data_IF_770175890289
#
_entry.id   IF_770175890289
#
_cell.length_a   1.000
_cell.length_b   1.000
_cell.length_c   1.000
_cell.angle_alpha   90.00
_cell.angle_beta   90.00
_cell.angle_gamma   90.00
#
_symmetry.space_group_name_H-M   'P 1'
#
loop_
_entity.id
_entity.type
_entity.pdbx_description
1 polymer ?
#
# COMPACT_ATOMS: atom_id res chain seq x y z
N UNK A 1 5.14 -21.44 -21.50
CA UNK A 1 6.42 -20.77 -21.36
C UNK A 1 6.38 -21.83 -20.47
N UNK A 2 7.45 -22.71 -20.88
CA UNK A 2 7.51 -23.86 -19.63
C UNK A 2 8.96 -23.08 -18.67
N UNK A 3 9.53 -22.22 -19.19
CA UNK A 3 10.53 -21.86 -18.13
C UNK A 3 11.60 -20.32 -18.77
N UNK A 4 11.19 -19.57 -17.91
CA UNK A 4 11.86 -18.46 -18.09
C UNK A 4 13.15 -18.15 -17.19
N UNK A 5 13.70 -17.41 -18.02
CA UNK A 5 15.41 -17.24 -17.77
C UNK A 5 15.45 -15.32 -17.82
N UNK A 6 16.16 -14.87 -16.53
CA UNK A 6 16.24 -13.97 -16.37
C UNK A 6 17.99 -13.53 -16.43
N UNK A 7 18.64 -13.07 -17.48
CA UNK A 7 19.76 -12.40 -17.25
C UNK A 7 19.50 -11.35 -17.18
N UNK A 8 20.99 -11.26 -16.55
CA UNK A 8 21.56 -9.93 -15.64
C UNK A 8 23.36 -9.95 -16.15
N UNK A 9 23.69 -8.59 -16.16
CA UNK A 9 25.33 -8.59 -16.60
C UNK A 9 26.25 -8.16 -15.14
N UNK A 10 25.42 -7.09 -13.94
CA UNK A 10 25.50 -6.84 -12.65
C UNK A 10 25.96 -7.73 -11.74
N UNK A 11 26.55 -7.56 -10.53
CA UNK A 11 26.50 -8.35 -9.54
C UNK A 11 24.72 -7.76 -8.95
N UNK A 12 23.88 -8.48 -8.54
CA UNK A 12 22.83 -8.39 -8.03
C UNK A 12 23.13 -9.14 -6.96
N UNK A 13 22.16 -8.52 -6.23
CA UNK A 13 21.78 -9.06 -4.65
C UNK A 13 20.75 -10.53 -4.82
N UNK A 14 21.22 -11.82 -4.54
CA UNK A 14 20.68 -13.00 -4.77
C UNK A 14 19.50 -12.98 -4.07
N UNK A 15 18.83 -12.24 -3.06
CA UNK A 15 17.85 -12.08 -2.34
C UNK A 15 16.42 -11.59 -3.62
N UNK A 16 17.11 -10.60 -4.25
CA UNK A 16 16.54 -10.24 -5.16
C UNK A 16 15.56 -11.37 -6.20
N UNK A 17 16.33 -12.18 -6.50
CA UNK A 17 16.06 -13.90 -7.15
C UNK A 17 14.84 -14.27 -6.37
N UNK A 18 15.16 -14.18 -5.16
CA UNK A 18 14.45 -15.49 -4.34
C UNK A 18 12.90 -14.04 -4.46
N UNK A 19 13.04 -13.11 -4.20
CA UNK A 19 11.42 -11.92 -4.20
C UNK A 19 10.91 -12.24 -5.90
N UNK A 20 11.61 -12.43 -6.39
CA UNK A 20 11.00 -12.26 -8.51
C UNK A 20 10.68 -14.07 -8.55
N UNK A 21 10.92 -14.80 -7.90
CA UNK A 21 10.61 -15.93 -7.76
C UNK A 21 9.65 -16.27 -7.24
N UNK A 22 9.42 -15.91 -6.09
CA UNK A 22 8.05 -15.68 -5.28
C UNK A 22 6.75 -15.05 -5.65
N UNK A 23 7.20 -13.95 -6.28
CA UNK A 23 5.90 -13.28 -6.80
C UNK A 23 5.67 -13.91 -7.96
N UNK A 24 6.35 -14.31 -8.74
CA UNK A 24 6.27 -15.16 -9.98
C UNK A 24 5.30 -16.47 -9.69
N UNK A 25 6.06 -16.96 -8.95
CA UNK A 25 5.40 -18.46 -8.64
C UNK A 25 3.64 -18.28 -7.97
N UNK A 26 3.35 -17.28 -7.14
CA UNK A 26 2.39 -16.87 -6.52
C UNK A 26 1.29 -16.74 -7.76
N UNK A 27 1.70 -16.74 -9.54
CA UNK A 27 0.89 -16.24 -10.12
C UNK A 27 1.17 -17.47 -10.80
N UNK A 28 1.78 -18.22 -11.38
CA UNK A 28 2.18 -19.23 -12.22
C UNK A 28 3.22 -20.32 -12.05
N UNK A 29 3.36 -21.21 -11.27
CA UNK A 29 4.51 -22.54 -11.97
C UNK A 29 5.14 -22.53 -12.56
N UNK A 30 6.56 -21.75 -13.14
CA UNK A 30 7.53 -21.83 -14.10
C UNK A 30 8.82 -22.50 -13.50
N UNK A 31 9.45 -22.78 -14.38
CA UNK A 31 10.54 -23.14 -14.22
C UNK A 31 11.50 -21.51 -14.22
N UNK A 32 11.91 -21.11 -13.18
CA UNK A 32 12.62 -19.45 -13.42
C UNK A 32 14.42 -20.20 -13.06
N UNK A 33 15.20 -19.39 -14.19
CA UNK A 33 16.50 -19.49 -13.93
C UNK A 33 16.95 -18.18 -13.58
N UNK A 34 18.25 -17.91 -13.05
CA UNK A 34 18.23 -16.66 -13.16
C UNK A 34 20.36 -16.97 -13.97
N UNK A 35 20.64 -15.53 -14.89
CA UNK A 35 21.84 -16.48 -15.52
C UNK A 35 22.61 -15.03 -15.53
N UNK A 36 23.97 -15.27 -14.77
CA UNK A 36 25.09 -13.89 -15.24
C UNK A 36 25.52 -14.17 -16.05
N UNK A 37 25.28 -13.14 -17.67
CA UNK A 37 25.72 -13.53 -18.70
C UNK A 37 26.68 -12.30 -19.17
N UNK A 38 27.44 -12.62 -20.19
CA UNK A 38 28.50 -11.59 -20.74
C UNK A 38 28.00 -11.76 -22.26
N UNK A 39 28.78 -11.01 -23.09
CA UNK A 39 28.32 -11.49 -24.63
C UNK A 39 28.51 -12.52 -25.59
N UNK A 40 29.84 -13.79 -24.89
CA UNK A 40 30.13 -15.11 -25.18
C UNK A 40 28.90 -15.64 -24.52
N UNK A 41 28.76 -15.70 -23.02
CA UNK A 41 28.43 -16.28 -22.73
C UNK A 41 26.58 -16.69 -22.78
N UNK A 42 26.59 -15.77 -23.48
CA UNK A 42 24.46 -15.33 -23.68
C UNK A 42 23.92 -16.36 -24.55
N UNK A 43 24.86 -16.22 -25.71
CA UNK A 43 24.24 -17.63 -26.37
C UNK A 43 24.07 -18.93 -25.72
N UNK A 44 24.32 -19.14 -25.23
CA UNK A 44 24.27 -20.90 -24.51
C UNK A 44 22.35 -20.99 -24.15
N UNK A 45 21.80 -19.36 -23.98
CA UNK A 45 19.88 -19.67 -23.45
C UNK A 45 19.12 -19.39 -24.60
N UNK A 46 19.26 -19.35 -26.04
CA UNK A 46 19.15 -19.00 -26.86
C UNK A 46 18.87 -20.51 -28.06
N UNK A 47 17.86 -20.86 -28.24
CA UNK A 47 17.07 -22.00 -28.75
C UNK A 47 16.27 -21.41 -30.17
N UNK A 48 15.71 -21.95 -30.71
CA UNK A 48 14.91 -21.81 -32.35
C UNK A 48 13.21 -21.49 -31.33
N UNK A 49 13.14 -22.19 -29.99
CA UNK A 49 11.79 -21.07 -29.52
C UNK A 49 11.67 -20.53 -28.83
N UNK A 50 13.19 -19.53 -28.26
CA UNK A 50 13.02 -18.41 -27.24
C UNK A 50 12.37 -17.29 -28.16
N UNK A 51 12.09 -17.15 -26.92
CA UNK A 51 11.29 -15.54 -26.72
C UNK A 51 12.22 -14.48 -26.11
N UNK A 52 12.31 -13.72 -26.52
CA UNK A 52 13.09 -12.38 -26.22
C UNK A 52 12.29 -11.64 -25.96
N UNK A 53 12.96 -11.05 -24.78
CA UNK A 53 12.18 -9.45 -23.90
C UNK A 53 13.33 -8.65 -23.83
N UNK A 54 13.20 -7.38 -25.15
CA UNK A 54 13.80 -6.51 -24.89
C UNK A 54 13.64 -4.94 -23.85
N UNK A 55 12.65 -5.57 -23.53
CA UNK A 55 11.97 -3.98 -22.46
C UNK A 55 13.19 -3.65 -21.41
N UNK A 56 14.44 -4.01 -20.81
CA UNK A 56 14.89 -3.81 -19.83
C UNK A 56 16.38 -3.08 -20.05
N UNK A 57 17.50 -3.37 -19.31
CA UNK A 57 18.55 -2.41 -19.59
C UNK A 57 18.79 -1.86 -20.94
N UNK A 58 19.23 -0.69 -21.32
CA UNK A 58 19.20 -0.65 -22.62
C UNK A 58 20.92 -1.35 -22.93
N UNK A 59 21.71 -1.80 -22.68
CA UNK A 59 22.74 -2.63 -22.96
C UNK A 59 22.33 -3.91 -23.45
N UNK A 60 21.94 -4.55 -22.61
CA UNK A 60 21.51 -6.03 -22.47
C UNK A 60 20.23 -6.19 -23.45
N UNK A 61 19.72 -4.98 -23.85
CA UNK A 61 18.76 -5.04 -24.69
C UNK A 61 18.98 -5.15 -26.07
N UNK A 62 20.16 -4.60 -26.43
CA UNK A 62 20.85 -4.36 -27.28
C UNK A 62 21.53 -6.02 -27.67
N UNK A 63 21.95 -6.38 -26.65
CA UNK A 63 22.66 -7.70 -27.15
C UNK A 63 21.97 -8.71 -27.41
N UNK A 64 20.93 -8.97 -26.47
CA UNK A 64 19.63 -9.80 -26.99
C UNK A 64 18.92 -10.11 -27.86
N UNK A 65 19.25 -8.42 -28.52
CA UNK A 65 18.08 -8.06 -29.76
C UNK A 65 19.13 -8.41 -31.14
N UNK A 66 19.98 -8.66 -30.84
CA UNK A 66 21.38 -8.99 -32.02
C UNK A 66 21.37 -10.07 -31.67
N UNK A 67 21.62 -11.18 -30.45
CA UNK A 67 21.78 -12.62 -30.80
C UNK A 67 20.58 -12.87 -31.21
N UNK A 68 18.95 -12.45 -31.15
CA UNK A 68 17.89 -12.70 -31.36
C UNK A 68 17.66 -12.81 -32.92
N UNK A 69 18.06 -12.06 -33.60
CA UNK A 69 18.08 -11.44 -34.75
C UNK A 69 18.87 -12.64 -35.59
N UNK A 70 20.47 -12.95 -35.13
CA UNK A 70 20.75 -13.69 -35.96
C UNK A 70 20.18 -14.92 -35.79
N UNK A 71 19.39 -15.60 -35.05
CA UNK A 71 18.92 -16.77 -34.96
C UNK A 71 17.90 -16.80 -35.31
N UNK A 72 16.48 -15.73 -36.03
CA UNK A 72 15.23 -15.77 -36.42
C UNK A 72 14.33 -15.80 -35.02
N UNK A 73 14.79 -15.81 -33.83
CA UNK A 73 13.92 -15.61 -32.54
C UNK A 73 13.31 -14.79 -32.63
N UNK A 74 11.69 -15.10 -32.03
CA UNK A 74 10.68 -14.22 -31.50
C UNK A 74 11.09 -13.19 -30.69
N UNK A 75 11.40 -11.72 -31.01
CA UNK A 75 11.83 -10.42 -29.91
C UNK A 75 10.17 -9.47 -30.02
N UNK A 76 10.69 -9.49 -28.21
CA UNK A 76 9.06 -8.87 -28.03
C UNK A 76 9.22 -7.64 -27.19
N UNK A 77 8.89 -6.95 -26.72
CA UNK A 77 9.18 -5.50 -25.98
C UNK A 77 7.94 -4.88 -25.56
N UNK A 78 8.13 -4.25 -24.27
CA UNK A 78 6.89 -3.35 -23.71
C UNK A 78 7.00 -2.13 -24.33
N UNK A 79 6.01 -1.55 -24.75
CA UNK A 79 5.56 0.11 -24.74
C UNK A 79 4.80 0.65 -23.75
N UNK A 80 5.59 1.94 -23.58
CA UNK A 80 5.37 2.46 -22.35
C UNK A 80 4.42 3.41 -22.65
N UNK A 81 4.04 3.73 -24.09
CA UNK A 81 3.00 4.59 -24.14
C UNK A 81 2.08 4.21 -24.11
N UNK A 82 1.45 2.97 -25.42
CA UNK A 82 0.49 2.17 -25.20
C UNK A 82 0.36 1.00 -24.29
N UNK A 83 0.47 0.97 -23.30
CA UNK A 83 0.90 -0.54 -21.78
C UNK A 83 0.64 -1.41 -22.57
N UNK A 84 1.25 -1.91 -23.29
CA UNK A 84 0.94 -3.18 -23.96
C UNK A 84 2.36 -4.12 -24.24
N UNK A 85 1.99 -5.22 -24.71
CA UNK A 85 3.86 -5.92 -25.25
C UNK A 85 3.36 -6.00 -26.30
N UNK A 86 4.28 -5.72 -27.46
CA UNK A 86 4.37 -5.66 -29.09
C UNK A 86 5.39 -6.94 -29.27
N UNK A 87 5.29 -7.28 -30.61
CA UNK A 87 6.18 -7.89 -31.24
C UNK A 87 6.60 -6.89 -32.04
N UNK A 88 8.06 -7.17 -32.01
CA UNK A 88 8.98 -5.91 -32.62
C UNK A 88 9.14 -5.79 -34.05
N UNK A 89 9.11 -7.36 -35.00
CA UNK A 89 8.91 -7.70 -36.55
C UNK A 89 7.61 -7.28 -36.37
N UNK A 90 6.87 -7.47 -36.21
CA UNK A 90 5.26 -7.34 -36.76
C UNK A 90 4.57 -6.17 -36.33
N UNK A 91 4.88 -5.61 -35.29
CA UNK A 91 4.53 -3.96 -34.35
C UNK A 91 3.16 -4.68 -34.25
N UNK A 92 2.90 -5.81 -33.97
CA UNK A 92 1.42 -6.02 -33.46
C UNK A 92 1.58 -6.39 -32.07
N UNK A 93 -0.15 -5.70 -31.69
CA UNK A 93 -0.33 -5.95 -30.05
C UNK A 93 -0.32 -7.46 -29.73
N UNK A 94 0.67 -8.23 -28.81
CA UNK A 94 0.25 -9.55 -28.43
C UNK A 94 -0.25 -9.20 -26.74
N UNK A 95 -0.38 -8.29 -26.30
CA UNK A 95 -0.95 -8.09 -25.03
C UNK A 95 -1.17 -6.98 -24.28
N UNK A 96 -2.58 -6.67 -24.35
CA UNK A 96 -2.74 -5.07 -23.55
C UNK A 96 -2.94 -5.55 -22.20
N UNK A 97 -3.12 -6.95 -22.05
CA UNK A 97 -3.52 -7.06 -20.43
C UNK A 97 -2.04 -7.14 -19.68
N UNK A 98 -1.75 -6.37 -19.45
CA UNK A 98 -0.60 -6.07 -18.10
C UNK A 98 -1.05 -6.94 -16.97
N UNK A 99 -0.17 -7.66 -16.42
CA UNK A 99 -0.59 -7.95 -15.06
C UNK A 99 -0.96 -7.21 -13.87
N UNK A 100 -1.98 -7.03 -13.36
CA UNK A 100 -2.02 -6.19 -11.66
C UNK A 100 -1.48 -6.76 -10.58
N UNK A 101 -0.21 -6.64 -10.46
CA UNK A 101 0.36 -6.48 -8.97
C UNK A 101 -0.36 -6.09 -8.09
N UNK A 102 -0.57 -6.73 -7.02
CA UNK A 102 -1.13 -6.32 -5.31
C UNK A 102 0.00 -5.53 -5.18
N UNK A 103 -0.23 -5.27 -3.97
CA UNK A 103 0.63 -4.28 -2.98
C UNK A 103 1.64 -4.98 -2.31
N UNK A 104 1.64 -6.04 -1.84
CA UNK A 104 2.45 -6.97 -1.38
C UNK A 104 3.12 -7.37 -2.52
N UNK A 105 2.66 -7.57 -3.69
CA UNK A 105 3.96 -8.06 -4.52
C UNK A 105 5.15 -7.11 -4.99
N UNK A 106 4.35 -5.54 -4.94
CA UNK A 106 5.56 -4.56 -5.21
C UNK A 106 6.62 -4.71 -4.33
N UNK A 107 5.71 -4.64 -2.90
CA UNK A 107 6.82 -4.60 -1.60
C UNK A 107 7.68 -5.79 -1.72
N UNK A 108 6.96 -6.98 -1.87
CA UNK A 108 7.98 -8.30 -2.22
C UNK A 108 9.64 -7.68 -3.15
N UNK A 109 8.87 -7.41 -4.48
CA UNK A 109 10.01 -7.10 -5.67
C UNK A 109 11.18 -6.50 -4.79
N UNK A 110 10.69 -5.10 -3.94
CA UNK A 110 11.66 -4.06 -3.56
C UNK A 110 12.20 -4.57 -1.91
N UNK A 111 12.46 -5.86 -1.93
CA UNK A 111 13.05 -6.58 -0.45
C UNK A 111 12.61 -6.13 0.55
N UNK A 112 10.96 -5.66 0.94
CA UNK A 112 10.32 -5.67 2.00
C UNK A 112 9.22 -6.26 1.98
N UNK A 113 8.82 -6.81 2.98
CA UNK A 113 7.02 -7.42 3.61
C UNK A 113 6.64 -7.10 4.28
N UNK A 114 5.23 -6.65 4.35
CA UNK A 114 4.15 -6.49 5.17
C UNK A 114 4.19 -7.53 6.23
N UNK A 115 4.43 -6.77 7.74
CA UNK A 115 4.22 -7.40 8.78
C UNK A 115 3.08 -7.30 9.29
N UNK A 116 2.41 -6.38 9.55
CA UNK A 116 1.01 -6.54 9.97
C UNK A 116 0.41 -4.82 9.57
N UNK A 117 -0.82 -4.97 9.87
CA UNK A 117 -1.71 -4.25 9.16
C UNK A 117 -2.10 -3.49 11.03
N UNK A 118 -1.51 -1.89 11.25
CA UNK A 118 -1.64 -1.84 12.69
C UNK A 118 -3.00 -1.49 12.75
N UNK A 119 -4.32 -1.59 11.99
CA UNK A 119 -5.71 -1.08 12.29
C UNK A 119 -6.44 -1.67 10.90
N UNK A 120 -7.16 -2.73 11.55
CA UNK A 120 -8.09 -2.83 10.63
C UNK A 120 -9.17 -2.19 10.36
N UNK A 121 -9.02 -2.10 8.73
CA UNK A 121 -10.10 -0.83 8.32
C UNK A 121 -11.74 -1.11 8.58
N UNK A 122 -11.85 -0.09 8.99
CA UNK A 122 -13.91 -0.41 8.85
C UNK A 122 -14.12 -0.40 7.41
N UNK A 123 -15.35 -2.17 7.61
CA UNK A 123 -15.90 -2.82 6.70
C UNK A 123 -17.15 -2.45 6.46
N UNK A 124 -17.97 -2.29 7.82
CA UNK A 124 -19.33 -1.94 7.69
C UNK A 124 -19.90 -0.37 7.35
N UNK A 125 -21.07 -0.81 6.34
CA UNK A 125 -21.09 0.63 5.29
C UNK A 125 -21.94 1.56 6.06
N UNK A 126 -22.48 1.07 7.18
CA UNK A 126 -23.69 2.19 8.14
C UNK A 126 -22.24 3.00 8.84
N UNK A 127 -20.95 2.42 9.61
CA UNK A 127 -19.80 2.87 10.44
C UNK A 127 -19.15 3.99 8.87
N UNK A 128 -18.78 3.02 8.25
CA UNK A 128 -18.40 4.24 6.99
C UNK A 128 -18.90 5.27 6.60
N UNK A 129 -20.35 5.83 6.59
CA UNK A 129 -21.24 6.68 6.51
C UNK A 129 -21.20 7.69 7.52
N UNK A 130 -21.11 7.14 8.96
CA UNK A 130 -20.65 7.67 9.87
C UNK A 130 -19.44 8.41 10.37
N UNK A 131 -18.32 7.88 9.70
CA UNK A 131 -17.09 8.38 9.46
C UNK A 131 -16.57 9.49 8.58
N UNK A 132 -18.03 9.46 7.87
CA UNK A 132 -17.82 10.43 6.21
C UNK A 132 -18.63 11.48 6.95
N UNK A 133 -19.32 11.14 7.85
CA UNK A 133 -20.57 12.80 8.39
C UNK A 133 -19.92 13.33 9.18
N UNK A 134 -19.27 12.57 10.23
CA UNK A 134 -17.95 13.01 11.28
C UNK A 134 -16.91 14.02 10.33
N UNK A 135 -16.13 13.51 9.72
CA UNK A 135 -15.38 14.71 8.74
C UNK A 135 -15.73 15.46 7.93
N UNK A 136 -16.78 15.13 7.63
CA UNK A 136 -17.07 16.33 6.64
C UNK A 136 -17.66 17.52 7.56
N UNK A 137 -18.16 16.99 8.36
CA UNK A 137 -18.79 18.51 9.76
C UNK A 137 -17.37 18.87 10.23
N UNK A 138 -16.55 18.53 10.06
CA UNK A 138 -15.46 18.27 11.47
C UNK A 138 -14.42 19.80 10.91
N UNK A 139 -14.52 19.75 8.62
CA UNK A 139 -13.30 20.36 8.11
C UNK A 139 -13.08 21.73 8.40
N UNK A 140 -14.30 22.47 8.94
CA UNK A 140 -14.09 23.45 9.09
C UNK A 140 -13.24 23.59 10.61
N UNK A 141 -13.68 22.36 11.30
CA UNK A 141 -12.84 23.08 12.51
C UNK A 141 -12.04 21.49 13.34
N UNK A 142 -10.93 21.14 12.36
CA UNK A 142 -10.71 19.72 12.56
C UNK A 142 -9.94 19.71 14.13
N UNK A 143 -9.19 21.18 14.46
CA UNK A 143 -8.29 20.91 15.64
C UNK A 143 -9.44 20.34 16.91
N UNK A 144 -10.42 21.32 16.72
CA UNK A 144 -11.46 21.18 18.31
C UNK A 144 -11.73 19.66 18.03
N UNK A 145 -12.38 19.22 16.91
CA UNK A 145 -12.57 17.29 16.78
C UNK A 145 -11.54 16.65 17.34
N UNK A 146 -10.27 16.66 17.11
CA UNK A 146 -9.26 16.02 17.23
C UNK A 146 -8.86 16.04 18.82
N UNK A 147 -9.13 17.50 19.35
CA UNK A 147 -9.19 17.89 20.90
C UNK A 147 -10.48 17.16 21.94
N UNK A 148 -11.67 16.77 21.32
CA UNK A 148 -12.74 16.28 21.78
C UNK A 148 -12.78 14.66 21.76
N UNK A 149 -12.35 14.04 20.93
CA UNK A 149 -11.97 12.57 20.35
C UNK A 149 -10.68 12.31 21.46
N UNK A 150 -9.28 13.11 21.68
CA UNK A 150 -9.02 12.75 22.93
C UNK A 150 -9.08 13.02 24.05
N UNK A 151 -9.68 14.36 24.53
CA UNK A 151 -10.92 14.45 26.13
C UNK A 151 -11.23 13.32 26.17
N UNK A 152 -12.00 12.49 25.09
CA UNK A 152 -13.25 11.27 25.67
C UNK A 152 -12.23 10.10 26.12
N UNK A 153 -11.23 10.27 25.09
CA UNK A 153 -10.41 8.74 25.28
C UNK A 153 -8.82 9.08 26.64
N UNK A 154 -8.77 10.05 27.05
CA UNK A 154 -8.01 10.36 27.97
C UNK A 154 -8.94 9.86 29.17
N UNK A 155 -10.30 10.38 29.20
CA UNK A 155 -11.59 10.25 30.69
C UNK A 155 -11.60 8.94 30.60
N UNK A 156 -11.43 8.00 29.49
CA UNK A 156 -11.86 6.70 29.75
C UNK A 156 -11.06 5.43 29.53
N UNK A 157 -9.87 5.79 28.49
CA UNK A 157 -9.19 5.36 28.62
C UNK A 157 -8.14 4.02 29.54
N UNK A 158 -8.24 4.16 31.16
CA UNK A 158 -8.52 3.72 32.45
C UNK A 158 -9.72 3.10 32.75
N UNK A 159 -10.96 3.20 32.09
CA UNK A 159 -11.95 2.67 32.89
C UNK A 159 -12.16 1.54 32.36
N UNK A 160 -13.41 0.54 33.41
CA UNK A 160 -13.12 -0.57 32.92
C UNK A 160 -14.36 -0.71 32.39
N UNK A 161 -14.50 -1.82 31.38
CA UNK A 161 -15.41 -1.64 30.12
C UNK A 161 -16.33 -3.34 29.72
N UNK A 162 -17.16 -3.12 29.26
CA UNK A 162 -17.95 -4.35 28.68
C UNK A 162 -18.16 -4.12 27.01
N UNK A 163 -17.80 -5.01 26.71
CA UNK A 163 -17.50 -4.76 25.24
C UNK A 163 -17.66 -3.09 24.29
N UNK A 164 -18.81 -2.05 24.52
CA UNK A 164 -18.92 -0.92 24.17
C UNK A 164 -19.22 -0.14 24.98
N UNK A 165 -19.46 -0.05 26.46
CA UNK A 165 -20.15 0.48 27.60
C UNK A 165 -18.59 0.92 28.10
N UNK A 166 -18.56 1.98 28.99
CA UNK A 166 -17.87 2.04 29.35
C UNK A 166 -19.16 3.29 31.18
N UNK A 167 -18.45 2.34 32.12
CA UNK A 167 -19.22 2.75 33.27
C UNK A 167 -18.11 4.70 34.05
N UNK A 168 -19.06 5.51 34.17
CA UNK A 168 -19.03 7.01 33.88
C UNK A 168 -19.77 7.38 35.52
N UNK A 169 -18.70 8.12 36.39
CA UNK A 169 -18.75 9.07 37.35
C UNK A 169 -19.28 10.06 37.04
N UNK A 170 -20.23 11.25 37.68
CA UNK A 170 -20.86 12.35 37.47
C UNK A 170 -20.17 13.41 37.07
N UNK A 171 -18.76 13.47 36.99
CA UNK A 171 -17.93 14.25 37.25
C UNK A 171 -17.13 14.48 35.39
N UNK A 172 -17.02 12.58 35.20
CA UNK A 172 -16.51 12.39 34.29
C UNK A 172 -17.74 12.83 32.95
N UNK A 173 -19.06 12.39 33.29
CA UNK A 173 -20.32 12.82 32.48
C UNK A 173 -20.34 14.36 31.88
N UNK A 174 -19.97 14.96 32.88
CA UNK A 174 -20.13 16.39 33.21
C UNK A 174 -18.88 17.16 32.25
N UNK A 175 -18.21 16.72 32.29
CA UNK A 175 -16.39 17.11 31.63
C UNK A 175 -17.06 16.50 30.15
N UNK A 176 -17.95 15.61 29.75
CA UNK A 176 -17.61 15.11 28.54
C UNK A 176 -18.96 16.05 28.16
N UNK A 177 -20.27 16.02 28.87
CA UNK A 177 -21.42 16.98 28.31
C UNK A 177 -21.46 18.45 28.27
N UNK A 178 -20.45 19.05 28.77
CA UNK A 178 -20.05 20.14 28.87
C UNK A 178 -19.48 20.94 27.30
N UNK A 179 -19.04 20.14 26.62
CA UNK A 179 -18.00 20.04 25.67
C UNK A 179 -18.77 20.65 24.40
N UNK A 180 -18.74 21.84 23.72
CA UNK A 180 -19.38 21.60 22.09
C UNK A 180 -19.90 21.31 21.53
N UNK A 181 -18.86 20.30 21.48
CA UNK A 181 -18.57 19.16 20.12
C UNK A 181 -19.90 17.86 20.91
N UNK A 182 -19.75 17.86 21.99
CA UNK A 182 -20.72 16.86 22.78
C UNK A 182 -21.98 16.03 21.93
N UNK A 183 -22.97 17.56 21.91
CA UNK A 183 -24.25 17.98 21.36
C UNK A 183 -24.21 17.00 19.42
N UNK A 184 -23.09 17.46 19.22
CA UNK A 184 -22.95 16.98 17.29
C UNK A 184 -22.84 15.48 17.11
N UNK A 185 -22.35 15.04 18.34
CA UNK A 185 -21.80 13.60 18.07
C UNK A 185 -22.63 12.85 18.51
N UNK A 186 -23.08 13.27 19.61
CA UNK A 186 -24.68 12.74 20.33
C UNK A 186 -25.54 12.43 19.33
N UNK A 187 -25.78 13.70 18.56
CA UNK A 187 -27.07 13.91 17.48
C UNK A 187 -26.46 12.71 16.38
N UNK A 188 -25.15 12.96 15.43
CA UNK A 188 -24.73 11.90 15.02
C UNK A 188 -24.48 10.14 15.37
N UNK A 189 -25.21 9.96 16.94
CA UNK A 189 -25.28 8.94 17.10
C UNK A 189 -24.11 7.74 16.86
N UNK A 190 -22.93 8.53 17.30
CA UNK A 190 -21.57 8.27 17.38
C UNK A 190 -21.48 7.54 18.61
N UNK A 191 -21.80 7.75 19.77
CA UNK A 191 -22.40 7.68 21.21
C UNK A 191 -23.27 7.97 21.57
N UNK A 192 -24.06 7.42 22.87
CA UNK A 192 -24.44 7.44 23.69
C UNK A 192 -24.10 7.76 24.92
N UNK A 193 -24.99 8.64 25.95
CA UNK A 193 -24.72 8.43 27.62
C UNK A 193 -26.33 8.44 28.17
N UNK A 194 -26.35 7.25 29.04
CA UNK A 194 -27.53 6.67 29.41
C UNK A 194 -26.72 5.95 30.80
N UNK A 195 -28.00 6.26 31.89
CA UNK A 195 -27.69 6.14 33.30
C UNK A 195 -26.39 5.63 33.71
N UNK A 196 -25.56 6.34 33.87
CA UNK A 196 -23.71 6.54 34.02
C UNK A 196 -23.14 5.76 32.92
N UNK A 197 -23.70 5.18 31.89
CA UNK A 197 -22.89 4.41 30.80
C UNK A 197 -22.70 5.43 29.65
N UNK A 198 -21.57 5.57 29.50
CA UNK A 198 -21.24 6.05 27.93
C UNK A 198 -20.96 4.76 26.42
N UNK A 199 -22.06 4.37 25.90
CA UNK A 199 -21.83 3.15 24.99
C UNK A 199 -21.38 3.71 23.54
N UNK A 200 -21.06 3.33 22.68
CA UNK A 200 -20.24 3.71 21.17
C UNK A 200 -21.29 2.93 20.54
N UNK A 201 -21.80 3.61 19.15
CA UNK A 201 -22.62 2.91 18.59
C UNK A 201 -22.29 1.61 18.30
N UNK A 202 -21.16 1.44 18.07
CA UNK A 202 -20.18 0.18 17.97
C UNK A 202 -18.77 -0.47 18.39
N UNK A 203 -18.40 -1.25 18.49
CA UNK A 203 -17.09 -1.89 18.51
C UNK A 203 -15.91 -1.02 17.53
N UNK A 204 -16.58 -1.04 16.02
CA UNK A 204 -15.40 -0.29 15.11
C UNK A 204 -15.15 1.65 15.77
N UNK A 205 -16.63 1.97 15.84
CA UNK A 205 -16.89 3.53 16.77
C UNK A 205 -16.10 3.55 17.78
N UNK A 206 -15.89 2.72 19.02
CA UNK A 206 -15.03 2.90 20.14
C UNK A 206 -13.72 2.95 19.68
N UNK A 207 -12.99 1.56 18.96
CA UNK A 207 -12.02 1.46 18.36
C UNK A 207 -11.28 2.78 17.86
N UNK A 208 -11.93 3.23 16.93
CA UNK A 208 -11.42 4.59 16.11
C UNK A 208 -11.36 5.88 17.21
N UNK A 209 -12.09 5.52 18.14
CA UNK A 209 -12.10 6.39 19.18
C UNK A 209 -10.66 6.51 20.18
N UNK A 210 -10.62 5.13 20.16
CA UNK A 210 -9.48 5.12 21.52
C UNK A 210 -7.71 5.41 20.52
N UNK A 211 -8.08 5.33 18.89
CA UNK A 211 -6.89 5.65 18.52
C UNK A 211 -6.61 6.91 18.03
N UNK A 212 -5.70 8.14 17.91
CA UNK A 212 -5.33 9.22 17.85
C UNK A 212 -5.73 9.21 16.22
N UNK A 213 -5.54 9.82 15.09
CA UNK A 213 -5.66 9.97 13.79
C UNK A 213 -6.48 8.71 13.03
N UNK A 214 -7.02 7.77 13.63
CA UNK A 214 -7.66 6.84 13.13
C UNK A 214 -9.07 7.11 12.25
N UNK A 215 -10.07 7.74 12.59
CA UNK A 215 -10.94 8.31 11.76
C UNK A 215 -10.40 9.17 10.57
N UNK A 216 -9.30 9.74 9.92
CA UNK A 216 -8.43 10.46 9.42
C UNK A 216 -8.56 9.44 8.38
N UNK A 217 -7.68 8.16 8.80
CA UNK A 217 -6.91 7.38 8.06
C UNK A 217 -8.15 6.57 7.42
N UNK A 218 -9.27 6.40 8.45
CA UNK A 218 -10.61 5.29 7.97
C UNK A 218 -10.67 6.07 7.07
N UNK A 219 -11.57 7.61 7.08
CA UNK A 219 -11.66 8.28 5.80
C UNK A 219 -11.12 8.34 4.41
N UNK A 220 -9.77 8.05 4.77
CA UNK A 220 -8.98 8.54 3.39
C UNK A 220 -8.90 7.32 2.97
N UNK A 221 -8.63 6.13 3.50
CA UNK A 221 -8.90 4.44 2.96
C UNK A 221 -10.20 4.27 2.13
N UNK A 222 -11.37 4.71 3.14
CA UNK A 222 -12.96 4.47 2.10
C UNK A 222 -12.59 5.03 0.79
N UNK A 223 -12.36 6.53 1.02
CA UNK A 223 -12.91 7.63 -0.23
C UNK A 223 -11.92 6.74 -1.03
N UNK A 224 -10.44 6.33 -1.27
CA UNK A 224 -9.73 5.81 -2.29
C UNK A 224 -10.54 4.27 -2.49
N UNK A 225 -10.85 3.04 -1.84
CA UNK A 225 -11.41 2.56 -1.86
C UNK A 225 -13.21 2.53 -2.97
N UNK A 226 -13.60 3.63 -2.17
CA UNK A 226 -15.09 3.83 -3.09
C UNK A 226 -14.48 4.76 -3.93
N UNK A 227 -13.46 4.92 -4.60
CA UNK A 227 -13.10 5.85 -5.79
C UNK A 227 -13.38 5.06 -6.81
N UNK A 228 -13.02 3.75 -6.34
CA UNK A 228 -12.85 2.60 -7.32
C UNK A 228 -11.66 2.79 -8.40
N UNK A 229 -10.70 3.43 -8.22
CA UNK A 229 -9.55 4.30 -9.21
C UNK A 229 -8.36 2.78 -9.11
N UNK A 230 -8.40 2.26 -8.02
CA UNK A 230 -6.71 1.36 -7.78
C UNK A 230 -7.29 0.25 -7.71
N UNK A 231 -6.33 -0.41 -7.91
CA UNK A 231 -6.44 -2.35 -8.07
C UNK A 231 -6.15 -2.70 -6.70
N UNK A 232 -5.65 -1.82 -5.87
CA UNK A 232 -5.72 -2.90 -4.56
C UNK A 232 -5.32 -1.52 -3.45
N UNK A 233 -6.03 -1.36 -2.19
CA UNK A 233 -5.44 -0.15 -1.60
C UNK A 233 -5.85 -1.42 -0.14
N UNK A 234 -4.44 -0.42 1.01
CA UNK A 234 -4.27 -0.94 2.17
C UNK A 234 -4.20 -0.18 3.04
N UNK A 235 -4.12 -0.07 4.20
CA UNK A 235 -4.37 0.71 5.48
C UNK A 235 -3.50 0.30 6.40
N UNK A 236 -2.70 1.67 7.23
CA UNK A 236 -1.96 1.27 8.57
C UNK A 236 -1.11 -0.15 8.22
N UNK A 237 -0.06 -0.10 7.05
CA UNK A 237 0.86 -0.69 6.82
C UNK A 237 2.24 -0.98 8.34
N UNK A 238 2.76 -1.61 8.30
CA UNK A 238 4.19 -1.78 8.99
C UNK A 238 5.01 -2.50 7.74
N UNK A 239 6.21 -1.90 6.97
CA UNK A 239 6.71 -2.96 6.19
C UNK A 239 8.25 -2.45 6.75
N UNK A 240 8.63 -4.13 6.48
CA UNK A 240 10.10 -4.10 6.70
C UNK A 240 11.03 -4.58 5.68
N UNK A 241 11.61 -3.96 5.83
CA UNK A 241 13.16 -3.88 4.70
C UNK A 241 14.41 -4.90 5.22
N UNK A 242 14.81 -5.45 4.79
CA UNK A 242 15.91 -6.28 4.90
C UNK A 242 16.95 -5.67 4.15
N UNK A 243 17.78 -4.71 4.69
CA UNK A 243 19.19 -3.92 3.56
C UNK A 243 20.50 -4.65 4.06
N UNK A 244 20.48 -5.70 5.24
CA UNK A 244 21.46 -6.83 5.17
C UNK A 244 21.11 -7.71 6.02
N UNK A 245 21.87 -8.78 6.07
CA UNK A 245 21.66 -9.87 7.20
C UNK A 245 21.18 -9.32 8.33
N UNK A 246 21.62 -8.14 9.09
CA UNK A 246 21.48 -7.82 10.13
C UNK A 246 21.01 -6.08 11.05
N UNK A 247 20.48 -6.09 9.47
CA UNK A 247 19.36 -4.23 9.47
C UNK A 247 18.09 -4.37 8.72
N UNK A 248 17.30 -4.72 9.73
CA UNK A 248 16.40 -4.49 8.96
C UNK A 248 15.34 -2.78 9.43
N UNK A 249 14.92 -2.25 9.04
CA UNK A 249 14.30 -1.05 9.06
C UNK A 249 12.83 -1.12 8.51
N UNK A 250 12.57 -0.59 9.75
CA UNK A 250 11.30 -0.39 9.76
C UNK A 250 10.03 0.86 9.22
N UNK A 251 9.26 0.69 8.81
CA UNK A 251 8.15 1.64 8.70
C UNK A 251 6.88 1.69 8.28
N UNK A 252 6.20 2.58 9.17
CA UNK A 252 4.77 2.53 8.85
C UNK A 252 4.24 3.67 7.81
N UNK A 253 3.10 3.15 6.82
CA UNK A 253 2.73 3.96 5.91
C UNK A 253 0.93 3.72 6.69
N UNK A 254 0.64 4.69 6.45
CA UNK A 254 -0.79 5.34 6.89
C UNK A 254 -1.53 4.72 5.45
N UNK A 255 -1.32 5.01 4.29
CA UNK A 255 -1.97 4.46 3.43
C UNK A 255 -1.53 4.23 2.06
N UNK A 256 -1.47 3.12 1.42
CA UNK A 256 -1.11 2.64 0.37
C UNK A 256 -1.89 1.95 -0.64
N UNK A 257 -2.17 2.72 -1.72
CA UNK A 257 -2.76 2.16 -3.27
C UNK A 257 -1.99 1.84 -4.34
N UNK A 258 -2.63 1.02 -4.93
CA UNK A 258 -1.81 0.27 -5.99
C UNK A 258 -2.82 0.90 -7.49
N UNK A 259 -2.21 1.23 -8.84
CA UNK A 259 -3.08 1.69 -9.88
C UNK A 259 -1.75 1.03 -10.95
N UNK A 260 -2.22 0.55 -11.92
CA UNK A 260 -1.40 0.10 -13.39
C UNK A 260 -0.01 -0.58 -12.52
N UNK A 261 0.30 -0.92 -11.65
CA UNK A 261 1.62 -1.20 -11.44
C UNK A 261 2.43 -0.29 -10.69
N UNK A 262 1.85 0.52 -10.64
CA UNK A 262 2.12 2.25 -9.59
C UNK A 262 1.63 2.33 -8.06
N UNK A 263 2.82 2.53 -7.25
CA UNK A 263 2.11 2.87 -6.12
C UNK A 263 2.13 3.70 -5.32
N UNK A 264 1.05 4.15 -5.07
CA UNK A 264 0.89 5.89 -4.08
C UNK A 264 1.22 5.73 -3.03
N UNK A 265 1.69 6.47 -2.61
CA UNK A 265 1.84 6.55 -0.76
C UNK A 265 1.10 7.64 -0.17
N UNK A 266 0.13 7.65 0.36
CA UNK A 266 -0.84 8.64 1.07
C UNK A 266 -0.11 8.96 2.60
N UNK A 267 0.64 9.82 2.71
CA UNK A 267 0.55 9.69 4.36
C UNK A 267 -0.54 11.18 4.77
N UNK A 268 -0.95 10.66 6.20
CA UNK A 268 -2.61 11.02 6.86
C UNK A 268 -1.94 12.01 8.25
N UNK A 269 -2.05 13.50 7.68
CA UNK A 269 -1.27 14.50 8.99
C UNK A 269 -2.79 14.79 9.45
N UNK A 270 -3.07 15.46 10.77
CA UNK A 270 -4.33 15.77 11.36
C UNK A 270 -3.70 17.54 11.48
N UNK A 271 -2.39 17.31 11.63
CA UNK A 271 -1.66 18.92 11.92
C UNK A 271 -0.83 19.63 10.77
N UNK A 272 -0.58 20.36 10.94
CA UNK A 272 0.37 21.28 9.92
C UNK A 272 1.34 20.14 9.53
N UNK A 273 1.69 20.05 8.17
CA UNK A 273 2.75 19.15 7.19
C UNK A 273 4.19 20.08 7.62
N UNK A 274 4.98 19.54 8.00
CA UNK A 274 6.32 20.36 8.44
C UNK A 274 7.43 19.38 7.11
N UNK A 275 8.43 19.84 7.14
CA UNK A 275 9.37 19.97 6.14
C UNK A 275 10.23 18.25 6.47
N UNK A 276 9.94 17.51 7.66
CA UNK A 276 9.99 16.03 7.99
C UNK A 276 9.22 15.04 7.74
N UNK A 277 7.95 15.38 7.70
CA UNK A 277 7.07 14.65 6.75
C UNK A 277 7.12 14.54 5.54
N UNK A 278 7.87 15.78 4.84
CA UNK A 278 7.65 15.43 3.21
C UNK A 278 9.19 14.60 2.85
N UNK A 279 9.97 14.57 4.33
CA UNK A 279 10.91 13.65 3.95
C UNK A 279 10.83 12.61 4.14
N UNK A 280 10.08 11.95 5.10
CA UNK A 280 9.92 11.02 5.09
C UNK A 280 9.17 10.23 3.42
N UNK A 281 7.62 10.74 2.89
CA UNK A 281 7.15 10.30 2.08
C UNK A 281 8.81 10.40 0.73
N UNK A 282 9.50 11.26 0.68
CA UNK A 282 10.69 10.92 -0.60
C UNK A 282 11.38 9.92 0.00
N UNK A 283 12.21 9.31 1.21
CA UNK A 283 12.10 8.09 1.29
C UNK A 283 11.50 6.92 0.95
N UNK A 284 10.54 7.34 1.55
CA UNK A 284 9.50 6.44 1.06
C UNK A 284 9.52 5.83 -0.59
N UNK A 285 9.46 6.94 -1.36
CA UNK A 285 9.78 7.11 -2.72
C UNK A 285 11.05 6.27 -3.25
N UNK A 286 11.96 6.82 -2.87
CA UNK A 286 13.35 6.00 -2.99
C UNK A 286 13.31 4.69 -2.93
N UNK A 287 12.87 3.83 -1.43
CA UNK A 287 12.75 2.52 -0.94
C UNK A 287 11.85 1.82 -1.98
N UNK A 288 11.21 2.37 -3.00
CA UNK A 288 9.81 1.49 -3.46
C UNK A 288 9.40 1.59 -4.89
N UNK A 289 10.66 2.30 -5.04
CA UNK A 289 10.40 2.65 -6.83
C UNK A 289 10.87 3.43 -7.75
N UNK A 290 11.94 4.29 -6.86
CA UNK A 290 12.22 5.69 -7.78
C UNK A 290 11.55 6.10 -8.87
N UNK A 291 11.16 6.11 -9.95
CA UNK A 291 10.77 6.95 -11.08
C UNK A 291 9.11 6.26 -11.14
N UNK A 292 9.29 5.10 -10.55
CA UNK A 292 7.56 4.20 -10.49
C UNK A 292 6.44 4.66 -9.42
N UNK A 293 6.95 4.96 -8.71
CA UNK A 293 6.26 5.51 -7.46
C UNK A 293 5.51 6.66 -7.27
N UNK A 294 4.71 7.43 -7.04
CA UNK A 294 4.07 9.03 -6.76
C UNK A 294 3.86 9.43 -5.66
#
# INVERSE_FOLDING_TARGET
IDKLIFVYHHQIDRSKFEYCTRVINKYKNIDICFAHVDERSIKQYFSDETIVDVSANKYLSLVLCEQALKRDNRIIYFDEEEKCIKDYRKHEVLTSKIFNFQIEDIITLNSGRIISSMHNPVKNRETIELIYKTIEYSKSNYSNFISFVSKINNLINYLDHKDNDYYLDETTIKKITSDENYRYFKDLNLFTINDNTLSFFNNDIRRIFMVSGTFLENYIYNKLVDSKLFDDVLMSCNIEFSRTQNLSVRCELDSLAIKDNCLLFVSIKSNKVDPSDLNEIKVHNMMFGNEYSK
#
